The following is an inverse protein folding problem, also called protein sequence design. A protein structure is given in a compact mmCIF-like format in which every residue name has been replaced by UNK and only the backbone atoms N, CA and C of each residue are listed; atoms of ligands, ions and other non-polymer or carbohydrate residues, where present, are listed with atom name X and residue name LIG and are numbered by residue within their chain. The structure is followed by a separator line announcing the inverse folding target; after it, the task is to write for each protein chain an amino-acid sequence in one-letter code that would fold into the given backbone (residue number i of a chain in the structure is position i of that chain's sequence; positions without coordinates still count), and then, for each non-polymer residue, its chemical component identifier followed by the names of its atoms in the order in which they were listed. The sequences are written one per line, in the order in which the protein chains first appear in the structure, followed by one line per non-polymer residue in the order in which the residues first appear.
data_IF_810904734794
#
_entry.id   IF_810904734794
#
_cell.length_a   1.000
_cell.length_b   1.000
_cell.length_c   1.000
_cell.angle_alpha   90.00
_cell.angle_beta   90.00
_cell.angle_gamma   90.00
#
_symmetry.space_group_name_H-M   'P 1'
#
loop_
_entity.id
_entity.type
_entity.pdbx_description
1 polymer ?
#
# COMPACT_ATOMS: atom_id res chain seq x y z
N UNK A 1 -6.28 34.11 13.52
CA UNK A 1 -5.45 33.84 14.83
C UNK A 1 -6.14 32.95 15.14
N UNK A 2 -5.08 31.88 14.82
CA UNK A 2 -5.36 30.18 15.62
C UNK A 2 -4.53 30.39 16.99
N UNK A 3 -5.46 30.47 18.23
CA UNK A 3 -5.87 29.76 19.05
C UNK A 3 -4.93 28.79 19.32
N UNK A 4 -3.88 28.84 19.92
CA UNK A 4 -3.24 27.75 20.47
C UNK A 4 -3.63 26.78 21.22
N UNK A 5 -4.35 25.98 21.00
CA UNK A 5 -5.06 25.16 21.84
C UNK A 5 -4.10 24.20 23.00
N UNK A 6 -4.22 24.34 23.94
CA UNK A 6 -3.26 23.41 24.92
C UNK A 6 -3.41 21.97 24.42
N UNK A 7 -2.21 21.09 24.54
CA UNK A 7 -2.98 19.63 23.98
C UNK A 7 -2.98 18.93 25.81
N UNK A 8 -3.38 17.50 26.09
CA UNK A 8 -3.61 17.16 26.86
C UNK A 8 -2.64 17.03 27.43
N UNK A 9 -2.01 16.55 27.48
CA UNK A 9 -0.17 16.47 27.88
C UNK A 9 0.08 17.73 28.80
N UNK A 10 0.23 19.10 27.77
CA UNK A 10 0.45 20.14 28.17
C UNK A 10 -0.54 20.25 30.04
N UNK A 11 -1.64 19.86 29.70
CA UNK A 11 -2.59 20.62 30.74
C UNK A 11 -2.46 19.67 31.85
N UNK A 12 -2.08 18.62 31.25
CA UNK A 12 -2.10 17.20 32.61
C UNK A 12 -0.10 17.45 33.35
N UNK A 13 0.25 18.26 32.51
CA UNK A 13 1.70 18.66 33.11
C UNK A 13 1.34 19.53 34.19
N UNK A 14 0.49 21.07 33.59
CA UNK A 14 -0.23 22.02 34.91
C UNK A 14 -0.58 20.92 35.78
N UNK A 15 -1.36 19.96 35.88
CA UNK A 15 -2.22 19.71 37.00
C UNK A 15 -1.03 19.15 37.62
N UNK A 16 -0.17 18.30 37.44
CA UNK A 16 0.98 17.70 38.22
C UNK A 16 1.61 18.97 38.90
N UNK A 17 1.89 19.72 38.17
CA UNK A 17 2.63 20.92 39.41
C UNK A 17 1.85 21.52 40.07
N UNK A 18 0.36 21.51 39.91
CA UNK A 18 -0.28 22.15 41.18
C UNK A 18 -0.50 21.48 42.06
N UNK A 19 -0.57 20.21 41.63
CA UNK A 19 -0.80 18.81 43.19
C UNK A 19 0.86 19.28 43.73
N UNK A 20 2.02 19.58 43.28
CA UNK A 20 3.10 19.33 44.04
C UNK A 20 3.19 20.91 44.66
N UNK A 21 2.22 21.76 44.19
CA UNK A 21 2.60 23.17 44.74
C UNK A 21 1.31 22.74 46.31
N UNK A 22 0.66 22.35 46.16
CA UNK A 22 -0.83 22.28 47.10
C UNK A 22 0.13 21.39 48.43
N UNK A 23 0.82 20.31 47.99
CA UNK A 23 1.87 19.25 49.13
C UNK A 23 2.42 19.58 49.87
N UNK A 24 2.85 21.10 48.98
CA UNK A 24 4.28 21.55 49.63
C UNK A 24 3.55 22.93 50.53
N UNK A 25 2.56 23.30 50.53
CA UNK A 25 1.64 24.09 51.26
C UNK A 25 0.96 23.44 52.45
N UNK A 26 0.30 22.30 51.96
CA UNK A 26 -0.03 21.19 52.98
C UNK A 26 0.96 20.77 54.17
N UNK A 27 2.20 20.57 53.71
CA UNK A 27 3.00 20.25 54.52
C UNK A 27 3.59 21.60 55.18
N UNK A 28 3.64 22.31 54.61
CA UNK A 28 4.09 24.36 55.48
C UNK A 28 2.96 24.29 56.83
N UNK A 29 2.13 24.13 56.41
CA UNK A 29 0.31 24.39 57.49
C UNK A 29 0.80 23.02 58.56
N UNK A 30 1.29 21.93 58.37
CA UNK A 30 1.55 21.22 59.00
C UNK A 30 2.43 20.87 59.94
N UNK A 31 3.95 21.29 59.71
CA UNK A 31 4.79 21.85 60.64
C UNK A 31 4.48 23.42 61.37
N UNK A 32 3.89 23.90 61.21
CA UNK A 32 3.28 25.55 61.71
C UNK A 32 2.01 25.04 62.79
N UNK A 33 1.84 23.85 62.39
CA UNK A 33 0.24 23.83 63.36
C UNK A 33 0.67 23.68 65.27
N UNK A 34 2.14 22.86 64.89
CA UNK A 34 2.28 23.20 66.74
C UNK A 34 2.37 24.79 67.26
N UNK A 35 3.14 25.31 66.76
CA UNK A 35 3.03 26.50 67.18
C UNK A 35 1.77 27.13 67.28
N UNK A 36 0.99 27.21 66.11
CA UNK A 36 -0.23 27.82 66.21
C UNK A 36 -1.23 27.13 67.25
N UNK A 37 -0.84 26.26 67.66
CA UNK A 37 -1.63 25.80 68.83
C UNK A 37 -1.27 26.31 70.57
N UNK A 38 0.30 26.77 70.26
CA UNK A 38 0.77 27.37 71.37
C UNK A 38 0.57 28.99 71.01
N UNK A 39 -0.50 29.47 70.26
CA UNK A 39 -1.08 30.37 70.90
C UNK A 39 0.12 31.49 69.82
N UNK A 40 1.04 31.41 69.04
CA UNK A 40 1.89 31.94 68.04
C UNK A 40 0.93 32.76 66.53
N UNK A 41 0.85 33.73 67.25
CA UNK A 41 -0.60 34.85 66.49
C UNK A 41 0.67 34.64 64.70
N UNK A 42 1.49 34.37 64.50
CA UNK A 42 2.10 34.50 63.39
C UNK A 42 1.89 33.11 62.52
N UNK A 43 2.15 32.49 63.28
CA UNK A 43 2.02 31.01 62.57
C UNK A 43 -0.19 30.86 62.27
N UNK A 44 -0.65 31.20 63.56
CA UNK A 44 -2.31 31.21 62.92
C UNK A 44 -2.69 32.04 61.50
N UNK A 45 -1.96 33.39 61.40
CA UNK A 45 -1.83 34.43 60.04
C UNK A 45 -1.62 33.33 59.03
N UNK A 46 -0.01 32.98 59.08
CA UNK A 46 0.17 32.27 57.75
C UNK A 46 -0.52 30.71 57.39
N UNK A 47 -1.09 29.65 58.08
CA UNK A 47 -1.94 28.83 58.23
C UNK A 47 -3.52 29.34 57.18
N UNK A 48 -3.75 30.13 57.81
CA UNK A 48 -5.24 31.29 57.42
C UNK A 48 -4.50 31.01 55.75
N UNK A 49 -3.72 32.20 55.33
CA UNK A 49 -3.06 32.02 54.28
C UNK A 49 -2.78 30.97 53.12
N UNK A 50 -2.46 30.19 53.93
CA UNK A 50 -1.93 28.96 53.36
C UNK A 50 -3.41 28.26 52.88
N UNK A 51 -4.61 27.83 53.46
CA UNK A 51 -5.61 27.72 53.60
C UNK A 51 -6.28 28.48 52.61
N UNK A 52 -5.96 29.97 52.36
CA UNK A 52 -6.49 30.48 51.29
C UNK A 52 -6.10 30.16 50.02
N UNK A 53 -5.13 29.78 50.09
CA UNK A 53 -4.29 29.50 48.36
C UNK A 53 -4.53 28.00 48.44
N UNK A 54 -5.22 27.16 49.01
CA UNK A 54 -5.33 25.99 48.70
C UNK A 54 -6.27 26.22 48.06
N UNK A 55 -7.34 26.67 48.54
CA UNK A 55 -8.73 26.53 48.60
C UNK A 55 -8.71 27.33 46.65
N UNK A 56 -7.98 28.59 46.43
CA UNK A 56 -7.31 28.78 45.35
C UNK A 56 -6.80 27.69 44.00
N UNK A 57 -5.83 27.06 44.61
CA UNK A 57 -5.57 25.75 43.91
C UNK A 57 -6.59 24.70 43.65
N UNK A 58 -7.10 24.52 44.50
CA UNK A 58 -8.19 23.73 44.00
C UNK A 58 -9.38 24.08 42.94
N UNK A 59 -10.05 25.12 43.12
CA UNK A 59 -10.96 26.05 41.99
C UNK A 59 -9.89 25.85 40.55
N UNK A 60 -8.64 26.12 41.02
CA UNK A 60 -7.55 26.27 39.30
C UNK A 60 -7.73 24.68 38.73
N UNK A 61 -7.61 23.78 39.84
CA UNK A 61 -7.39 21.93 39.20
C UNK A 61 -8.43 21.97 39.00
N UNK A 62 -10.06 21.77 39.40
CA UNK A 62 -11.21 21.56 38.90
C UNK A 62 -11.09 22.40 37.64
N UNK A 63 -10.77 23.67 37.44
CA UNK A 63 -10.86 24.17 35.76
C UNK A 63 -10.03 23.63 35.13
N UNK A 64 -8.41 22.91 35.52
CA UNK A 64 -7.74 22.33 34.77
C UNK A 64 -8.27 21.23 34.05
N UNK A 65 -8.95 20.22 35.05
CA UNK A 65 -9.16 18.90 34.90
C UNK A 65 -10.62 18.89 33.77
N UNK A 66 -11.16 20.14 33.63
CA UNK A 66 -11.90 19.94 32.99
C UNK A 66 -11.64 20.13 31.61
N UNK A 67 -10.74 21.52 31.56
CA UNK A 67 -9.60 21.43 29.96
C UNK A 67 -9.18 20.08 29.54
N UNK A 68 -8.77 19.48 30.09
CA UNK A 68 -7.84 18.53 30.02
C UNK A 68 -8.84 17.60 29.50
N UNK A 69 -10.27 17.18 29.91
CA UNK A 69 -10.90 16.31 29.40
C UNK A 69 -11.26 17.10 27.89
N UNK A 70 -11.37 18.15 27.94
CA UNK A 70 -11.74 18.84 26.49
C UNK A 70 -10.66 18.86 25.57
N UNK A 71 -9.33 19.20 26.08
CA UNK A 71 -8.88 18.78 25.35
C UNK A 71 -8.45 17.18 24.63
N UNK A 72 -8.93 16.20 25.57
CA UNK A 72 -8.23 14.92 24.99
C UNK A 72 -9.31 14.73 24.22
N UNK A 73 -10.85 15.30 24.42
CA UNK A 73 -11.81 14.96 23.35
C UNK A 73 -11.41 15.47 21.68
N UNK A 74 -10.99 16.98 21.91
CA UNK A 74 -10.57 17.34 21.06
C UNK A 74 -9.37 16.45 19.88
N UNK A 75 -8.51 16.24 20.66
CA UNK A 75 -7.14 15.23 20.03
C UNK A 75 -7.83 13.92 19.16
N UNK A 76 -8.24 13.16 20.64
CA UNK A 76 -8.85 12.22 19.41
C UNK A 76 -10.09 12.52 18.56
N UNK A 77 -10.68 13.06 18.07
CA UNK A 77 -11.71 14.05 17.24
C UNK A 77 -10.90 14.50 16.14
N UNK A 78 -9.39 14.85 16.18
CA UNK A 78 -8.39 15.27 15.13
C UNK A 78 -8.20 14.14 14.45
N UNK A 79 -7.53 13.05 15.24
CA UNK A 79 -7.03 11.55 15.20
C UNK A 79 -8.20 10.67 14.28
N UNK A 80 -9.24 10.89 14.91
CA UNK A 80 -10.55 10.37 13.68
C UNK A 80 -10.47 11.00 12.57
N UNK A 81 -10.71 12.04 12.27
CA UNK A 81 -10.79 13.07 10.86
C UNK A 81 -9.50 13.10 10.28
N UNK A 82 -8.45 12.82 10.67
CA UNK A 82 -7.15 12.42 10.06
C UNK A 82 -6.95 11.26 9.86
N UNK A 83 -7.37 10.38 10.02
CA UNK A 83 -7.37 8.66 9.97
C UNK A 83 -8.53 8.51 9.09
N UNK A 84 -9.51 9.03 8.98
CA UNK A 84 -10.65 8.59 7.63
C UNK A 84 -9.98 9.86 6.54
N UNK A 85 -9.33 10.02 6.56
CA UNK A 85 -9.02 10.88 5.24
C UNK A 85 -7.79 10.38 5.26
N UNK A 86 -7.07 9.09 5.79
CA UNK A 86 -5.82 8.33 5.39
C UNK A 86 -6.54 7.37 4.74
N UNK A 87 -7.62 6.56 5.40
CA UNK A 87 -8.29 5.90 4.84
C UNK A 87 -8.87 5.77 3.73
N UNK A 88 -9.47 7.29 2.99
CA UNK A 88 -10.30 7.31 2.05
C UNK A 88 -9.53 7.30 0.81
N UNK A 89 -8.28 8.32 0.87
CA UNK A 89 -7.05 7.85 0.21
C UNK A 89 -6.44 7.08 0.01
N UNK A 90 -6.15 5.89 0.79
CA UNK A 90 -6.10 4.32 0.86
C UNK A 90 -6.75 3.91 0.05
N UNK A 91 -7.82 3.94 -0.06
CA UNK A 91 -9.29 3.13 -0.47
C UNK A 91 -9.10 3.79 -2.15
N UNK A 92 -9.10 4.60 -2.53
CA UNK A 92 -9.20 5.61 -3.70
C UNK A 92 -7.40 5.17 -4.55
N UNK A 93 -6.81 4.87 -3.55
CA UNK A 93 -5.33 4.04 -4.67
C UNK A 93 -5.49 2.74 -4.84
N UNK A 94 -6.11 2.23 -4.04
CA UNK A 94 -6.91 0.75 -4.06
C UNK A 94 -7.77 0.24 -5.20
N UNK A 95 -8.74 1.08 -5.40
CA UNK A 95 -9.35 1.44 -6.61
C UNK A 95 -8.86 1.63 -8.21
N UNK A 96 -7.77 2.43 -8.15
CA UNK A 96 -7.06 3.01 -8.83
C UNK A 96 -6.48 2.25 -9.57
N UNK A 97 -5.76 1.38 -8.83
CA UNK A 97 -4.63 -0.42 -8.77
C UNK A 97 -5.59 -1.49 -9.25
N UNK A 98 -7.05 -1.35 -8.59
CA UNK A 98 -7.84 -2.34 -9.01
C UNK A 98 -8.54 -2.25 -10.75
N UNK A 99 -8.74 -1.12 -11.10
CA UNK A 99 -9.13 -0.33 -12.32
C UNK A 99 -7.62 -0.68 -13.54
N UNK A 100 -6.27 -0.72 -13.13
CA UNK A 100 -5.44 -1.16 -13.92
C UNK A 100 -5.31 -2.37 -14.37
N UNK A 101 -5.38 -3.06 -13.18
CA UNK A 101 -4.96 -4.44 -13.22
C UNK A 101 -6.66 -5.48 -14.26
N UNK A 102 -7.31 -4.95 -14.02
CA UNK A 102 -8.33 -5.32 -15.14
C UNK A 102 -7.83 -5.07 -16.39
N UNK A 103 -7.36 -3.89 -16.26
CA UNK A 103 -7.74 -3.16 -18.06
C UNK A 103 -5.75 -3.98 -18.37
N UNK A 104 -4.97 -4.58 -17.95
CA UNK A 104 -4.08 -5.92 -18.02
C UNK A 104 -4.59 -6.61 -18.77
N UNK A 105 -5.52 -7.34 -17.69
CA UNK A 105 -6.02 -8.75 -17.77
C UNK A 105 -6.97 -8.47 -19.32
N UNK A 106 -7.38 -7.72 -19.55
CA UNK A 106 -8.16 -7.26 -20.73
C UNK A 106 -7.00 -7.48 -21.83
N UNK A 107 -5.83 -6.61 -21.94
CA UNK A 107 -5.12 -6.90 -22.58
C UNK A 107 -4.35 -7.77 -22.67
N UNK A 108 -4.20 -8.93 -21.90
CA UNK A 108 -3.65 -10.43 -21.62
C UNK A 108 -4.97 -11.13 -22.69
N UNK A 109 -6.22 -10.74 -22.42
CA UNK A 109 -7.18 -11.87 -22.96
C UNK A 109 -7.15 -11.44 -24.18
N UNK A 110 -7.31 -10.00 -24.96
CA UNK A 110 -7.07 -9.63 -26.29
C UNK A 110 -5.66 -9.95 -27.17
N UNK A 111 -4.63 -10.06 -26.30
CA UNK A 111 -3.48 -10.93 -26.65
C UNK A 111 -3.27 -12.63 -27.09
N UNK A 112 -4.15 -13.08 -26.38
CA UNK A 112 -4.30 -14.66 -26.13
C UNK A 112 -5.53 -14.83 -27.21
N UNK A 113 -6.18 -14.07 -27.51
CA UNK A 113 -7.52 -14.53 -28.68
C UNK A 113 -6.70 -14.28 -30.11
N UNK A 114 -5.48 -12.99 -30.16
CA UNK A 114 -4.72 -12.91 -31.62
C UNK A 114 -3.74 -14.06 -31.53
N UNK A 115 -3.02 -14.50 -29.93
CA UNK A 115 -2.10 -15.75 -30.58
C UNK A 115 -3.01 -16.99 -31.05
N UNK A 116 -3.89 -17.44 -30.49
CA UNK A 116 -4.57 -18.63 -30.72
C UNK A 116 -5.31 -18.41 -32.30
N UNK A 117 -5.68 -17.36 -32.59
CA UNK A 117 -5.98 -17.20 -34.05
C UNK A 117 -4.85 -17.10 -34.86
N UNK A 118 -3.60 -16.66 -34.37
CA UNK A 118 -2.39 -16.94 -35.46
C UNK A 118 -2.25 -18.39 -35.57
N UNK A 119 -2.27 -19.13 -34.22
CA UNK A 119 -1.83 -20.75 -34.23
C UNK A 119 -2.68 -21.32 -34.91
N UNK A 120 -3.79 -20.75 -34.96
CA UNK A 120 -5.02 -21.99 -36.12
C UNK A 120 -4.49 -21.29 -37.48
N UNK A 121 -4.42 -20.36 -37.73
CA UNK A 121 -3.98 -20.07 -38.91
C UNK A 121 -2.65 -20.55 -39.34
N UNK A 122 -1.54 -20.78 -38.70
CA UNK A 122 -0.40 -21.87 -38.98
C UNK A 122 -0.78 -22.94 -39.12
N UNK A 123 -1.28 -23.65 -38.26
CA UNK A 123 -1.81 -24.94 -38.86
C UNK A 123 -2.84 -25.57 -39.73
N UNK A 124 -3.45 -24.89 -40.05
CA UNK A 124 -4.14 -24.62 -41.80
C UNK A 124 -3.12 -24.17 -43.28
N UNK A 125 -2.29 -23.22 -42.64
CA UNK A 125 -1.51 -22.83 -43.77
C UNK A 125 -0.44 -24.39 -43.66
N UNK A 126 -0.07 -25.09 -43.16
CA UNK A 126 0.89 -25.51 -42.47
C UNK A 126 0.36 -27.21 -43.10
N UNK A 127 -1.28 -27.68 -43.24
CA UNK A 127 -1.83 -28.41 -43.74
C UNK A 127 -1.65 -28.42 -44.95
N UNK A 128 -2.43 -26.88 -45.98
CA UNK A 128 -2.37 -27.08 -47.45
C UNK A 128 -1.38 -27.45 -48.06
N UNK A 129 0.14 -26.67 -47.17
CA UNK A 129 1.17 -26.75 -47.93
C UNK A 129 1.70 -28.43 -48.07
N UNK A 130 1.15 -29.34 -46.84
CA UNK A 130 1.58 -30.39 -46.81
C UNK A 130 1.05 -31.26 -47.74
N UNK A 131 -0.59 -30.90 -47.88
CA UNK A 131 -1.38 -31.58 -48.89
C UNK A 131 -1.06 -30.73 -50.47
N UNK A 132 -0.43 -29.63 -50.76
CA UNK A 132 0.00 -29.30 -52.22
C UNK A 132 1.48 -30.23 -52.48
N UNK A 133 2.14 -30.15 -51.18
CA UNK A 133 3.22 -30.87 -51.89
C UNK A 133 3.38 -32.28 -51.86
N UNK A 134 2.60 -32.95 -51.48
CA UNK A 134 1.89 -34.91 -51.31
C UNK A 134 0.98 -34.66 -52.76
N UNK A 135 0.63 -33.95 -53.40
CA UNK A 135 0.18 -34.05 -54.61
C UNK A 135 0.91 -33.42 -55.50
N UNK A 136 1.79 -32.61 -55.55
CA UNK A 136 3.09 -32.92 -56.27
C UNK A 136 4.05 -34.22 -56.34
N UNK A 137 3.69 -35.23 -55.57
CA UNK A 137 4.84 -36.36 -55.30
C UNK A 137 6.03 -36.09 -54.33
N UNK A 138 5.67 -35.27 -53.41
CA UNK A 138 7.10 -34.26 -52.12
C UNK A 138 6.53 -35.15 -50.85
N UNK A 139 6.98 -36.01 -50.51
CA UNK A 139 6.21 -36.87 -49.38
C UNK A 139 6.90 -36.28 -47.96
N UNK A 140 8.56 -35.80 -48.02
CA UNK A 140 9.26 -35.86 -47.23
C UNK A 140 9.59 -34.09 -46.81
N UNK A 141 8.77 -33.40 -47.45
CA UNK A 141 9.41 -32.07 -47.44
C UNK A 141 9.01 -30.74 -46.00
N UNK A 142 8.00 -31.38 -45.54
CA UNK A 142 7.40 -30.57 -44.97
C UNK A 142 7.72 -30.07 -43.28
N UNK A 143 8.97 -30.54 -43.04
CA UNK A 143 9.74 -30.75 -41.92
C UNK A 143 8.78 -30.21 -40.12
N UNK A 144 9.54 -29.97 -39.45
CA UNK A 144 8.58 -30.21 -38.30
C UNK A 144 7.05 -29.22 -37.60
N UNK A 145 6.26 -29.61 -37.27
CA UNK A 145 4.81 -28.64 -37.32
C UNK A 145 4.91 -27.62 -36.35
N UNK A 146 5.03 -26.86 -37.45
CA UNK A 146 5.02 -25.30 -37.04
C UNK A 146 3.90 -25.12 -35.93
N UNK A 147 3.16 -25.37 -36.04
CA UNK A 147 2.10 -25.16 -34.78
C UNK A 147 3.33 -26.20 -33.34
N UNK A 148 3.63 -26.98 -33.63
CA UNK A 148 3.84 -27.81 -32.06
C UNK A 148 5.61 -26.86 -31.55
N UNK A 149 6.14 -26.36 -32.48
CA UNK A 149 7.03 -25.52 -32.40
C UNK A 149 7.02 -23.61 -32.24
N UNK A 150 5.90 -23.57 -32.61
CA UNK A 150 5.57 -22.06 -32.05
C UNK A 150 4.54 -22.63 -30.55
N UNK A 151 4.08 -23.25 -30.42
CA UNK A 151 3.63 -23.43 -28.55
C UNK A 151 4.63 -24.13 -27.77
N UNK A 152 5.99 -24.62 -27.71
CA UNK A 152 6.62 -24.96 -27.75
C UNK A 152 7.46 -23.53 -27.20
N UNK A 153 7.81 -22.69 -28.30
CA UNK A 153 8.62 -21.07 -27.75
C UNK A 153 7.47 -20.40 -26.91
N UNK A 154 6.17 -20.68 -27.13
CA UNK A 154 5.25 -20.00 -26.12
C UNK A 154 5.52 -20.64 -24.95
N UNK A 155 5.55 -21.70 -24.96
CA UNK A 155 5.52 -22.27 -23.46
C UNK A 155 6.29 -21.61 -22.48
N UNK A 156 7.91 -22.27 -23.40
CA UNK A 156 9.28 -21.77 -22.84
C UNK A 156 9.16 -20.38 -22.50
N UNK A 157 9.11 -19.38 -23.07
CA UNK A 157 8.50 -18.13 -23.11
C UNK A 157 8.23 -17.43 -21.90
N UNK A 158 6.89 -17.87 -21.78
CA UNK A 158 5.79 -17.82 -20.79
C UNK A 158 6.17 -18.36 -19.04
N UNK A 159 6.97 -19.45 -19.09
CA UNK A 159 7.49 -20.27 -17.88
C UNK A 159 9.14 -19.59 -17.83
N UNK A 160 9.57 -18.79 -18.77
CA UNK A 160 10.96 -18.41 -18.24
C UNK A 160 11.95 -19.32 -18.78
N UNK A 161 11.69 -20.03 -19.40
CA UNK A 161 12.78 -21.47 -19.20
C UNK A 161 13.46 -21.37 -20.41
N UNK A 162 14.73 -22.04 -20.61
CA UNK A 162 15.72 -21.59 -21.94
C UNK A 162 15.09 -22.65 -22.86
N UNK A 163 15.43 -22.30 -23.96
CA UNK A 163 15.11 -23.15 -25.56
C UNK A 163 16.73 -22.67 -25.61
N UNK A 164 17.01 -24.12 -26.34
CA UNK A 164 18.71 -24.06 -27.14
C UNK A 164 18.33 -23.04 -28.23
N UNK A 165 17.76 -23.52 -29.31
CA UNK A 165 17.18 -22.58 -29.96
C UNK A 165 15.73 -21.77 -29.98
N UNK A 166 16.34 -19.87 -29.83
CA UNK A 166 15.28 -18.84 -29.73
C UNK A 166 14.33 -18.59 -30.73
N UNK A 167 15.09 -19.29 -31.74
CA UNK A 167 14.88 -18.08 -33.12
C UNK A 167 13.02 -18.10 -33.34
N UNK A 168 12.86 -16.76 -33.92
CA UNK A 168 11.32 -16.71 -34.35
C UNK A 168 10.57 -17.58 -34.83
N UNK A 169 9.49 -17.77 -34.40
CA UNK A 169 8.57 -18.76 -35.49
C UNK A 169 8.72 -18.67 -37.11
N UNK A 170 8.70 -17.20 -37.26
CA UNK A 170 8.64 -16.61 -39.02
C UNK A 170 10.14 -16.97 -39.32
N UNK A 171 11.17 -16.87 -38.74
CA UNK A 171 12.45 -17.39 -39.01
C UNK A 171 13.17 -18.67 -39.44
N UNK A 172 11.90 -19.65 -39.59
CA UNK A 172 12.35 -20.94 -39.36
C UNK A 172 11.29 -21.45 -40.07
N UNK A 173 10.29 -20.51 -40.27
CA UNK A 173 9.43 -20.82 -41.70
C UNK A 173 10.25 -20.30 -42.67
N UNK A 174 10.47 -18.99 -42.29
CA UNK A 174 11.36 -18.71 -43.95
C UNK A 174 12.84 -19.88 -44.38
N UNK A 175 13.10 -20.63 -43.28
CA UNK A 175 14.12 -21.77 -43.63
C UNK A 175 13.44 -22.84 -44.14
N UNK A 176 12.26 -23.51 -44.06
CA UNK A 176 11.58 -24.40 -44.35
C UNK A 176 11.11 -23.59 -46.00
N UNK A 177 10.63 -22.39 -45.80
CA UNK A 177 10.37 -22.34 -47.60
C UNK A 177 12.17 -22.67 -48.52
N UNK A 178 12.80 -21.75 -47.82
CA UNK A 178 14.08 -21.82 -48.48
C UNK A 178 14.37 -23.17 -49.39
N UNK A 179 14.36 -23.97 -48.02
CA UNK A 179 14.52 -25.38 -48.42
C UNK A 179 13.72 -26.35 -49.39
N UNK A 180 12.43 -25.54 -49.26
CA UNK A 180 11.28 -25.61 -50.70
C UNK A 180 12.15 -25.65 -51.91
N UNK A 181 12.50 -24.21 -51.60
CA UNK A 181 12.69 -23.50 -53.17
C UNK A 181 13.60 -24.40 -53.80
N UNK A 182 14.69 -25.26 -53.05
CA UNK A 182 15.72 -25.67 -53.93
C UNK A 182 15.25 -27.15 -54.31
N UNK A 183 13.76 -27.49 -53.82
CA UNK A 183 13.65 -28.99 -54.12
C UNK A 183 12.53 -28.73 -55.57
N UNK A 184 12.13 -27.76 -56.21
CA UNK A 184 11.53 -27.32 -57.22
C UNK A 184 12.24 -27.39 -58.47
N UNK A 185 11.88 -28.23 -59.53
CA UNK A 185 13.00 -28.19 -60.61
C UNK A 185 13.30 -26.79 -61.23
N UNK A 186 14.75 -26.09 -61.41
CA UNK A 186 14.62 -24.94 -62.11
C UNK A 186 13.99 -25.31 -63.35
N UNK A 187 12.96 -24.66 -63.90
CA UNK A 187 11.73 -24.35 -65.12
C UNK A 187 13.09 -24.98 -66.24
N UNK A 188 12.62 -25.81 -66.80
CA UNK A 188 12.98 -26.48 -68.08
C UNK A 188 12.55 -25.40 -68.78
N UNK A 189 13.42 -24.51 -69.77
CA UNK A 189 13.14 -24.21 -71.16
C UNK A 189 12.76 -24.89 -72.09
#
# INVERSE_FOLDING_TARGET
MNANIPTSGEVRAKLGALNDLKNRLDKEAFDLALSAVSGEAAAVSRIAEIRAQIAGLDQDHAVLRQAAIAAERHEAAQREQTDEAKRKAALRRAEAAAKALIGECARVDAAIATVVSSIGAIGHLQLDLRSTLRAAGIDDAAGPSMLDVASNLLHAKLKGVFVSDDRPVGERAALIFEKFTRLLPEDGE
#
